data_IF_055405475984
#
_entry.id   IF_055405475984
#
_cell.length_a   1.000
_cell.length_b   1.000
_cell.length_c   1.000
_cell.angle_alpha   90.00
_cell.angle_beta   90.00
_cell.angle_gamma   90.00
#
_symmetry.space_group_name_H-M   'P 1'
#
loop_
_entity.id
_entity.type
_entity.pdbx_description
1 polymer ?
#
# COMPACT_ATOMS: atom_id res chain seq x y z
N UNK A 1 5.71 10.17 -5.11
CA UNK A 1 6.81 9.93 -6.06
C UNK A 1 6.11 8.25 -6.38
N UNK A 2 5.66 7.62 -5.58
CA UNK A 2 5.04 6.67 -5.90
C UNK A 2 4.04 6.41 -7.09
N UNK A 3 2.99 6.92 -7.62
CA UNK A 3 2.51 7.54 -9.10
C UNK A 3 3.53 7.60 -9.80
N UNK A 4 4.08 8.19 -9.96
CA UNK A 4 5.15 8.39 -11.12
C UNK A 4 6.17 7.73 -11.31
N UNK A 5 6.70 7.01 -10.20
CA UNK A 5 7.99 5.56 -10.79
C UNK A 5 7.21 4.69 -11.14
N UNK A 6 5.75 4.40 -10.58
CA UNK A 6 5.17 3.47 -10.54
C UNK A 6 4.92 3.22 -12.34
N UNK A 7 4.41 4.37 -12.93
CA UNK A 7 3.93 4.77 -14.26
C UNK A 7 5.21 5.00 -14.99
N UNK A 8 6.38 5.16 -14.92
CA UNK A 8 7.77 5.01 -15.28
C UNK A 8 8.21 3.00 -15.72
N UNK A 9 7.80 2.63 -14.63
CA UNK A 9 8.29 0.89 -14.53
C UNK A 9 7.59 0.33 -15.60
N UNK A 10 8.01 -1.06 -16.07
CA UNK A 10 7.70 -2.15 -16.61
C UNK A 10 6.15 -2.83 -15.13
N UNK A 11 5.60 -3.60 -15.68
CA UNK A 11 4.76 -3.67 -14.56
C UNK A 11 5.36 -4.87 -14.00
N UNK A 12 6.31 -6.14 -14.37
CA UNK A 12 7.24 -7.04 -13.40
C UNK A 12 7.81 -6.18 -12.59
N UNK A 13 8.40 -5.42 -12.95
CA UNK A 13 9.31 -4.53 -11.40
C UNK A 13 8.53 -3.19 -10.69
N UNK A 14 7.11 -2.90 -11.53
CA UNK A 14 5.90 -2.60 -10.70
C UNK A 14 5.37 -3.58 -9.47
N UNK A 15 5.34 -4.88 -9.74
CA UNK A 15 4.47 -5.64 -9.05
C UNK A 15 5.86 -5.79 -7.90
N UNK A 16 6.73 -6.01 -8.31
CA UNK A 16 7.59 -6.21 -6.94
C UNK A 16 7.81 -5.05 -6.22
N UNK A 17 8.12 -3.58 -6.71
CA UNK A 17 7.98 -2.66 -5.79
C UNK A 17 6.94 -2.17 -5.52
N UNK A 18 5.86 -3.00 -5.55
CA UNK A 18 4.06 -3.05 -4.87
C UNK A 18 4.10 -3.87 -4.07
N UNK A 19 4.70 -4.78 -3.61
CA UNK A 19 4.84 -6.33 -2.96
C UNK A 19 5.93 -6.57 -2.07
N UNK A 20 7.24 -6.74 -2.85
CA UNK A 20 7.87 -6.91 -2.22
C UNK A 20 8.85 -6.22 -1.33
N UNK A 21 9.23 -4.94 -1.85
CA UNK A 21 9.89 -3.62 -1.22
C UNK A 21 9.18 -3.32 0.04
N UNK A 22 7.48 -3.32 -0.04
CA UNK A 22 7.00 -3.35 1.51
C UNK A 22 7.11 -4.11 2.53
N UNK A 23 7.30 -5.53 2.31
CA UNK A 23 8.16 -6.38 3.31
C UNK A 23 8.43 -5.80 4.69
N UNK A 24 9.60 -5.31 4.17
CA UNK A 24 10.97 -4.77 5.08
C UNK A 24 10.77 -4.19 5.91
N UNK A 25 9.91 -2.64 5.74
CA UNK A 25 9.79 -1.32 5.98
C UNK A 25 8.64 -1.88 7.24
N UNK A 26 7.62 -3.02 6.76
CA UNK A 26 6.01 -3.43 7.43
C UNK A 26 6.68 -4.05 8.89
N UNK A 27 7.88 -4.74 8.46
CA UNK A 27 8.10 -5.66 9.46
C UNK A 27 9.05 -5.14 10.40
N UNK A 28 9.72 -4.35 10.49
CA UNK A 28 9.97 -2.85 11.52
C UNK A 28 8.90 -2.31 11.85
N UNK A 29 8.38 -1.80 11.07
CA UNK A 29 6.98 -1.02 12.42
C UNK A 29 6.00 -2.41 13.28
N UNK A 30 6.19 -3.28 12.44
CA UNK A 30 5.19 -4.16 13.69
C UNK A 30 6.28 -4.40 14.71
N UNK A 31 7.42 -4.51 14.67
CA UNK A 31 8.44 -4.53 16.05
C UNK A 31 8.74 -3.81 16.90
N UNK A 32 8.06 -2.40 16.08
CA UNK A 32 8.76 -1.17 17.00
C UNK A 32 7.25 -0.81 17.29
N UNK A 33 6.64 -1.14 18.48
CA UNK A 33 5.45 -0.55 19.21
C UNK A 33 5.42 0.92 19.64
N UNK A 34 5.40 2.22 19.17
CA UNK A 34 5.24 3.41 19.33
C UNK A 34 4.58 3.49 21.08
N UNK A 35 4.93 4.44 21.96
CA UNK A 35 3.82 4.56 23.22
C UNK A 35 3.02 5.81 23.00
N UNK A 36 3.31 6.31 21.89
CA UNK A 36 2.01 7.22 20.88
C UNK A 36 2.19 7.20 19.92
N UNK A 37 0.36 6.81 19.38
CA UNK A 37 -0.30 6.36 18.32
C UNK A 37 -0.59 7.05 17.44
N UNK A 38 -0.99 8.32 18.49
CA UNK A 38 -1.33 9.50 17.40
C UNK A 38 -0.77 9.96 16.15
N UNK A 39 0.24 10.47 15.74
CA UNK A 39 1.19 10.22 14.84
C UNK A 39 0.82 9.21 13.61
N UNK A 40 0.75 7.47 14.04
CA UNK A 40 0.60 7.15 13.06
C UNK A 40 -1.12 6.64 12.80
N UNK A 41 -1.79 7.11 13.11
CA UNK A 41 -3.13 6.85 12.77
C UNK A 41 -3.39 8.26 11.98
N UNK A 42 -3.03 9.59 12.46
CA UNK A 42 -2.80 10.91 11.36
C UNK A 42 -2.37 10.42 10.08
N UNK A 43 -0.83 9.95 10.15
CA UNK A 43 -0.50 9.42 8.77
C UNK A 43 -1.65 8.14 8.30
N UNK A 44 -1.97 7.63 8.73
CA UNK A 44 -2.99 6.06 8.18
C UNK A 44 -3.88 6.67 7.36
N UNK A 45 -4.61 7.93 8.09
CA UNK A 45 -5.93 8.51 7.82
C UNK A 45 -5.11 9.23 6.12
N UNK A 46 -4.39 10.34 6.36
CA UNK A 46 -4.01 11.01 5.44
C UNK A 46 -3.39 10.04 4.32
N UNK A 47 -3.13 9.40 4.24
CA UNK A 47 -2.69 8.39 3.29
C UNK A 47 -3.92 7.66 2.62
N UNK A 48 -4.77 6.96 3.79
CA UNK A 48 -6.48 6.63 3.40
C UNK A 48 -7.12 7.41 1.64
N UNK A 49 -7.04 8.75 2.79
CA UNK A 49 -7.76 9.87 2.02
C UNK A 49 -6.96 10.33 0.69
N UNK A 50 -5.58 10.50 0.74
CA UNK A 50 -4.77 10.77 -0.39
C UNK A 50 -4.35 9.05 -1.83
N UNK A 51 -4.43 8.31 -1.21
CA UNK A 51 -4.95 7.40 -2.18
C UNK A 51 -6.09 7.34 -2.49
N UNK A 52 -7.50 7.51 -2.12
CA UNK A 52 -8.73 7.53 -2.43
C UNK A 52 -8.93 8.88 -3.66
N UNK A 53 -8.50 9.80 -3.03
CA UNK A 53 -8.71 10.95 -3.75
C UNK A 53 -8.16 11.13 -5.32
N UNK A 54 -6.81 10.40 -4.87
CA UNK A 54 -5.80 11.07 -5.93
C UNK A 54 -5.95 10.08 -6.88
N UNK A 55 -6.62 8.77 -6.76
CA UNK A 55 -6.88 7.63 -7.91
C UNK A 55 -8.06 7.96 -8.44
N UNK A 56 -8.89 8.72 -8.23
CA UNK A 56 -10.58 9.12 -9.04
C UNK A 56 -10.08 9.71 -10.13
N UNK A 57 -9.06 10.32 -10.57
CA UNK A 57 -8.35 11.25 -11.86
C UNK A 57 -7.81 10.85 -12.44
N UNK A 58 -7.23 9.44 -12.44
CA UNK A 58 -6.13 8.89 -12.78
C UNK A 58 -6.45 8.24 -14.30
N UNK A 59 -6.55 8.13 -15.44
CA UNK A 59 -6.83 7.39 -16.44
C UNK A 59 -5.46 6.34 -16.73
N UNK A 60 -4.28 6.41 -15.97
CA UNK A 60 -3.69 5.22 -16.15
C UNK A 60 -3.18 4.43 -15.25
N UNK A 61 -3.85 2.93 -15.86
CA UNK A 61 -3.91 1.97 -14.75
C UNK A 61 -2.47 2.00 -13.78
N UNK A 62 -1.41 1.89 -14.09
CA UNK A 62 -0.31 2.04 -13.23
C UNK A 62 -0.19 3.13 -12.38
N UNK A 63 -0.74 4.39 -12.36
CA UNK A 63 -0.96 5.18 -11.43
C UNK A 63 -2.38 5.27 -10.25
N UNK A 64 -3.41 4.45 -11.28
CA UNK A 64 -4.61 4.13 -10.46
C UNK A 64 -3.92 2.79 -9.31
N UNK A 65 -2.79 2.22 -9.59
CA UNK A 65 -2.64 0.85 -8.63
C UNK A 65 -1.64 1.03 -7.66
N UNK A 66 -0.73 2.08 -8.27
CA UNK A 66 0.00 3.19 -6.89
C UNK A 66 -1.08 3.79 -5.72
N UNK A 67 -2.07 4.40 -6.31
CA UNK A 67 -2.92 5.19 -5.56
C UNK A 67 -3.98 4.15 -4.41
N UNK A 68 -3.88 2.83 -5.64
CA UNK A 68 -4.87 2.21 -4.04
C UNK A 68 -3.80 1.53 -3.09
N UNK A 69 -3.05 0.92 -3.75
CA UNK A 69 -1.53 0.80 -2.44
C UNK A 69 -1.24 1.81 -1.58
N UNK A 70 -1.52 3.27 -1.63
CA UNK A 70 -1.40 4.15 -0.93
C UNK A 70 -2.36 3.91 0.04
N UNK A 71 -3.82 3.67 0.02
CA UNK A 71 -4.68 3.91 0.32
C UNK A 71 -4.73 2.39 1.35
N UNK A 72 -4.27 1.60 0.73
CA UNK A 72 -4.39 0.12 1.42
C UNK A 72 -3.30 0.35 2.50
N UNK A 73 -2.50 0.46 2.22
CA UNK A 73 -0.86 0.76 3.60
C UNK A 73 -1.56 1.97 4.80
N UNK A 74 -2.07 3.19 4.01
CA UNK A 74 -2.97 3.70 5.30
C UNK A 74 -4.14 2.95 6.02
N UNK A 75 -4.86 1.99 5.98
CA UNK A 75 -5.55 1.14 6.18
C UNK A 75 -4.65 0.01 7.17
N UNK A 76 -3.60 -0.38 6.77
CA UNK A 76 -2.62 -1.48 7.56
C UNK A 76 -2.05 -0.81 8.45
N UNK A 77 -1.52 0.51 8.64
CA UNK A 77 -1.12 0.96 9.35
C UNK A 77 -1.84 1.72 10.70
N UNK A 78 -3.20 2.00 10.43
CA UNK A 78 -4.05 2.11 11.62
C UNK A 78 -4.39 1.15 12.12
N UNK A 79 -4.79 -0.19 11.71
CA UNK A 79 -5.27 -1.47 12.65
C UNK A 79 -4.27 -1.83 12.96
N UNK A 80 -3.03 -1.36 12.64
CA UNK A 80 -1.55 -1.82 13.36
C UNK A 80 -1.82 -1.53 14.75
N UNK A 81 -2.08 -0.04 15.28
CA UNK A 81 -2.31 0.28 16.53
C UNK A 81 -3.30 -0.54 17.52
N UNK A 82 -4.07 -1.29 16.43
CA UNK A 82 -5.50 -1.68 17.73
C UNK A 82 -4.76 -3.41 17.26
N UNK A 83 -4.63 -3.91 16.21
CA UNK A 83 -4.69 -5.04 16.24
C UNK A 83 -3.31 -5.47 15.27
N UNK A 84 -2.33 -6.61 15.36
CA UNK A 84 -1.47 -6.53 14.55
C UNK A 84 -1.99 -8.05 14.16
N UNK A 85 -3.28 -8.73 14.03
CA UNK A 85 -3.35 -9.76 13.38
C UNK A 85 -4.08 -9.71 11.72
N UNK A 86 -5.26 -8.47 12.56
CA UNK A 86 -5.64 -8.18 11.16
C UNK A 86 -5.21 -7.51 9.93
N UNK A 87 -4.05 -6.51 10.89
CA UNK A 87 -3.11 -6.03 10.08
C UNK A 87 -2.03 -7.00 9.03
N UNK A 88 -1.96 -7.83 9.27
CA UNK A 88 -1.54 -9.22 8.58
C UNK A 88 -2.44 -9.43 7.29
N UNK A 89 -3.40 -9.97 8.01
CA UNK A 89 -4.58 -10.57 6.96
C UNK A 89 -5.07 -9.43 6.23
N UNK A 90 -4.97 -8.15 6.31
CA UNK A 90 -5.36 -7.33 5.39
C UNK A 90 -3.71 -6.88 4.14
N UNK A 91 -2.83 -6.96 4.55
CA UNK A 91 -1.45 -7.24 3.78
C UNK A 91 -1.73 -8.78 3.21
N UNK A 92 -1.91 -9.83 3.27
CA UNK A 92 -1.89 -10.76 2.75
C UNK A 92 -3.00 -10.81 1.67
N UNK A 93 -4.28 -9.85 1.86
CA UNK A 93 -5.06 -10.08 0.79
C UNK A 93 -4.64 -8.80 -0.05
N UNK A 94 -4.25 -7.63 -0.02
CA UNK A 94 -3.55 -6.62 -0.91
C UNK A 94 -2.50 -7.19 -1.60
N UNK A 95 -1.89 -8.28 -1.47
CA UNK A 95 -0.49 -9.34 -1.56
C UNK A 95 -1.49 -9.91 -2.79
N UNK A 96 -2.23 -10.58 -2.78
CA UNK A 96 -3.26 -11.64 -3.78
C UNK A 96 -3.81 -10.74 -4.68
N UNK A 97 -4.47 -9.80 -4.41
CA UNK A 97 -5.07 -8.60 -5.38
C UNK A 97 -4.04 -8.12 -6.18
N UNK A 98 -2.82 -7.43 -5.53
CA UNK A 98 -2.38 -6.61 -6.39
C UNK A 98 -1.47 -7.67 -7.02
N UNK A 99 -0.94 -8.68 -6.80
CA UNK A 99 -0.29 -10.00 -8.01
C UNK A 99 -1.56 -10.49 -8.77
N UNK A 100 -2.96 -10.88 -8.73
CA UNK A 100 -3.14 -11.12 -9.49
C UNK A 100 -3.68 -10.24 -10.56
N UNK A 101 -3.85 -8.44 -10.40
CA UNK A 101 -3.93 -7.55 -11.51
C UNK A 101 -2.78 -7.55 -12.13
N UNK A 102 -1.65 -7.28 -11.59
CA UNK A 102 -0.24 -7.09 -12.10
C UNK A 102 0.00 -7.85 -13.29
N UNK A 103 -0.35 -9.58 -12.95
CA UNK A 103 -0.13 -10.84 -14.01
C UNK A 103 -1.06 -10.91 -14.91
N UNK A 104 -2.58 -10.46 -14.82
CA UNK A 104 -3.39 -10.23 -15.81
C UNK A 104 -3.05 -9.17 -16.89
N UNK A 105 -2.32 -8.05 -16.26
CA UNK A 105 -2.17 -6.92 -17.08
C UNK A 105 -0.87 -7.21 -17.84
N UNK A 106 0.30 -8.22 -17.17
CA UNK A 106 1.40 -8.72 -18.25
C UNK A 106 0.84 -9.27 -19.12
N UNK A 107 -0.13 -10.17 -19.38
CA UNK A 107 -0.53 -11.17 -20.10
C UNK A 107 -0.96 -10.88 -21.65
#
# INVERSE_FOLDING_TARGET
WLPEVLQGLDLTTGLILSTWQKLAPFALILQIQPSNSALLIILGLTSALVGGWGGLNQTQLRKILAYSSIAHLGWMILVLQFSPSITLLTLLTYFIMTSSTFLVFKL
#
